data_IF_634657010046
#
_entry.id   IF_634657010046
#
_cell.length_a   1.000
_cell.length_b   1.000
_cell.length_c   1.000
_cell.angle_alpha   90.00
_cell.angle_beta   90.00
_cell.angle_gamma   90.00
#
_symmetry.space_group_name_H-M   'P 1'
#
loop_
_entity.id
_entity.type
_entity.pdbx_description
1 polymer ?
#
# COMPACT_ATOMS: atom_id res chain seq x y z
N UNK A 1 27.18 21.78 13.71
CA UNK A 1 25.97 21.87 11.89
C UNK A 1 26.28 20.50 11.67
N UNK A 2 24.98 19.36 12.44
CA UNK A 2 25.28 18.11 11.67
C UNK A 2 24.81 18.18 10.39
N UNK A 3 25.61 17.57 9.24
CA UNK A 3 25.25 17.76 8.27
C UNK A 3 24.56 16.48 8.56
N UNK A 4 23.34 16.77 7.70
CA UNK A 4 21.82 15.52 7.73
C UNK A 4 21.93 14.84 6.22
N UNK A 5 22.96 13.76 6.10
CA UNK A 5 23.04 13.11 5.22
C UNK A 5 21.63 12.59 4.87
N UNK A 6 20.94 12.94 3.48
CA UNK A 6 19.44 13.01 2.98
C UNK A 6 19.63 11.19 2.00
N UNK A 7 19.02 10.28 2.40
CA UNK A 7 18.71 9.22 1.82
C UNK A 7 17.45 8.59 0.71
N UNK A 8 17.41 7.69 -0.29
CA UNK A 8 16.51 8.22 -1.12
C UNK A 8 15.61 6.45 -0.20
N UNK A 9 14.41 6.28 -0.58
CA UNK A 9 13.63 5.21 -0.17
C UNK A 9 13.40 4.64 -1.36
N UNK A 10 14.04 3.43 -1.80
CA UNK A 10 13.55 2.50 -2.77
C UNK A 10 12.28 1.87 -3.17
N UNK A 11 11.24 2.44 -2.26
CA UNK A 11 10.09 1.71 -2.28
C UNK A 11 9.02 2.76 -2.90
N UNK A 12 9.09 4.38 -2.08
CA UNK A 12 7.78 5.32 -2.19
C UNK A 12 8.92 6.32 -2.93
N UNK A 13 10.44 5.97 -3.21
CA UNK A 13 11.37 6.78 -4.15
C UNK A 13 11.14 8.57 -3.19
N UNK A 14 10.48 8.49 -2.15
CA UNK A 14 11.00 10.03 -1.60
C UNK A 14 12.53 9.88 -1.11
N UNK A 15 12.71 10.85 -0.66
CA UNK A 15 14.11 11.48 -0.06
C UNK A 15 13.94 11.63 1.60
N UNK A 16 14.48 11.11 2.42
CA UNK A 16 14.42 11.14 3.86
C UNK A 16 16.18 11.67 4.36
N UNK A 17 15.69 12.33 5.41
CA UNK A 17 16.81 12.32 6.01
C UNK A 17 17.90 10.65 6.68
N UNK A 18 18.68 10.52 6.53
CA UNK A 18 19.32 9.48 6.72
C UNK A 18 19.85 9.19 8.27
N UNK A 19 18.31 9.48 9.24
CA UNK A 19 18.36 9.14 10.52
C UNK A 19 18.27 8.26 10.85
N UNK A 20 17.61 7.48 12.58
CA UNK A 20 17.20 6.50 12.50
C UNK A 20 15.60 7.26 13.05
N UNK A 21 14.98 8.24 13.16
CA UNK A 21 13.87 8.56 12.78
C UNK A 21 13.14 8.16 11.45
N UNK A 22 13.54 7.99 10.39
CA UNK A 22 12.84 7.68 9.67
C UNK A 22 13.25 6.38 8.66
N UNK A 23 14.59 5.67 8.96
CA UNK A 23 15.27 4.79 8.68
C UNK A 23 14.84 3.79 10.00
N UNK A 24 15.29 2.75 9.84
CA UNK A 24 15.54 1.21 10.73
C UNK A 24 17.12 1.01 10.84
N UNK A 25 17.86 1.12 11.88
CA UNK A 25 19.22 1.06 12.15
C UNK A 25 19.07 -0.66 11.92
N UNK A 26 19.97 -0.76 10.47
CA UNK A 26 20.19 -2.13 10.38
C UNK A 26 21.89 -2.85 9.68
N UNK A 27 22.29 -2.82 11.05
CA UNK A 27 23.63 -3.39 10.61
C UNK A 27 24.14 -3.72 9.27
N UNK A 28 25.25 -3.98 8.96
CA UNK A 28 25.66 -4.22 7.46
C UNK A 28 24.79 -3.53 6.28
N UNK A 29 23.80 -2.86 6.38
CA UNK A 29 23.66 -1.65 5.31
C UNK A 29 24.18 -0.55 5.17
N UNK A 30 23.75 0.37 4.08
CA UNK A 30 24.73 1.46 3.53
C UNK A 30 24.24 2.31 4.97
N UNK A 31 25.27 3.22 5.41
CA UNK A 31 25.04 3.62 6.97
C UNK A 31 24.52 3.10 7.82
N UNK A 32 25.02 2.18 7.95
CA UNK A 32 23.49 1.27 9.00
C UNK A 32 22.26 1.51 8.86
N UNK A 33 21.70 1.90 8.36
CA UNK A 33 20.24 2.09 7.95
C UNK A 33 19.53 1.30 6.46
N UNK A 34 18.32 0.66 6.99
CA UNK A 34 17.36 -0.15 6.29
C UNK A 34 17.28 0.18 5.08
N UNK A 35 17.11 -0.16 4.10
CA UNK A 35 16.82 0.00 2.38
C UNK A 35 16.12 0.83 2.19
N UNK A 36 14.98 0.63 2.96
CA UNK A 36 13.35 1.49 2.94
C UNK A 36 13.11 2.19 4.00
N UNK A 37 11.93 3.20 3.96
CA UNK A 37 11.58 4.03 4.54
C UNK A 37 11.03 3.55 6.18
N UNK A 38 10.71 3.47 7.42
CA UNK A 38 9.97 2.83 8.42
C UNK A 38 8.26 2.74 8.04
N UNK A 39 7.51 3.90 7.24
CA UNK A 39 6.39 3.48 6.81
C UNK A 39 6.39 2.40 5.69
N UNK A 40 7.31 2.40 4.87
CA UNK A 40 7.12 1.39 3.91
C UNK A 40 7.39 -0.18 4.13
N UNK A 41 8.66 0.16 5.58
CA UNK A 41 8.66 -1.18 6.07
C UNK A 41 7.66 -1.84 6.91
N UNK A 42 6.85 -0.96 7.75
CA UNK A 42 4.98 -1.69 8.41
C UNK A 42 4.25 -1.72 7.20
N UNK A 43 4.44 -1.21 6.15
CA UNK A 43 3.10 -1.67 4.92
C UNK A 43 3.77 -3.13 4.45
N UNK A 44 5.39 -3.27 4.28
CA UNK A 44 5.55 -4.69 4.08
C UNK A 44 5.01 -6.23 4.88
N UNK A 45 5.62 -5.57 6.14
CA UNK A 45 5.42 -6.28 7.45
C UNK A 45 3.97 -6.77 7.62
N UNK A 46 2.97 -5.73 7.48
CA UNK A 46 1.30 -5.49 7.71
C UNK A 46 0.78 -6.91 6.69
N UNK A 47 1.41 -6.68 5.39
CA UNK A 47 1.16 -7.13 4.08
C UNK A 47 1.18 -8.94 3.93
N UNK A 48 2.29 -9.03 5.04
CA UNK A 48 3.45 -10.41 5.19
C UNK A 48 2.62 -11.20 6.22
N UNK A 49 1.59 -10.72 7.59
CA UNK A 49 0.81 -10.75 8.52
C UNK A 49 -0.05 -11.21 7.49
N UNK A 50 -1.13 -10.55 7.05
CA UNK A 50 -2.19 -10.67 6.04
C UNK A 50 -2.56 -12.13 5.60
N UNK A 51 -1.13 -12.11 4.45
CA UNK A 51 -0.77 -13.01 3.70
C UNK A 51 -0.38 -14.58 3.91
N UNK A 52 -0.31 -14.76 5.77
CA UNK A 52 -0.48 -15.77 6.79
C UNK A 52 -1.59 -16.12 7.03
N UNK A 53 -2.67 -15.28 7.29
CA UNK A 53 -3.94 -15.17 7.92
C UNK A 53 -5.28 -15.95 6.61
N UNK A 54 -4.87 -15.88 5.33
CA UNK A 54 -5.74 -16.78 4.93
C UNK A 54 -5.84 -18.20 4.98
N UNK A 55 -6.82 -18.76 5.70
CA UNK A 55 -6.96 -19.97 5.45
C UNK A 55 -6.93 -20.42 3.95
N UNK A 56 -7.24 -20.71 2.90
CA UNK A 56 -7.42 -21.44 1.58
C UNK A 56 -8.95 -22.28 2.04
N UNK A 57 -10.17 -21.07 1.47
CA UNK A 57 -11.44 -21.27 1.84
C UNK A 57 -11.99 -20.79 0.32
N UNK A 58 -12.64 -21.76 -0.17
CA UNK A 58 -13.74 -21.61 -1.19
C UNK A 58 -14.03 -20.62 -1.62
N UNK A 59 -14.43 -20.70 -2.97
CA UNK A 59 -14.96 -20.13 -3.90
C UNK A 59 -16.55 -19.54 -3.65
N UNK A 60 -16.71 -18.31 -4.25
CA UNK A 60 -18.31 -17.80 -4.73
C UNK A 60 -18.15 -16.94 -5.19
N UNK A 61 -18.66 -16.87 -6.89
CA UNK A 61 -19.03 -15.78 -7.76
C UNK A 61 -20.21 -14.40 -7.31
N UNK A 62 -19.48 -13.47 -7.09
CA UNK A 62 -20.56 -11.90 -6.43
C UNK A 62 -21.91 -12.14 -7.40
N UNK A 63 -23.03 -12.40 -6.52
CA UNK A 63 -24.15 -12.15 -7.21
C UNK A 63 -24.55 -10.45 -7.27
N UNK A 64 -23.25 -9.77 -7.60
CA UNK A 64 -23.75 -8.21 -7.42
C UNK A 64 -23.82 -7.34 -9.05
N UNK A 65 -23.66 -8.65 -9.84
CA UNK A 65 -23.98 -8.28 -11.25
C UNK A 65 -25.54 -7.90 -12.00
N UNK A 66 -26.33 -8.48 -11.19
CA UNK A 66 -27.97 -8.34 -11.58
C UNK A 66 -28.22 -6.99 -11.08
N UNK A 67 -27.84 -5.86 -10.00
CA UNK A 67 -28.62 -4.78 -9.94
C UNK A 67 -27.98 -3.92 -10.73
N UNK A 68 -26.83 -3.53 -11.73
CA UNK A 68 -26.75 -2.81 -12.70
C UNK A 68 -27.64 -2.67 -13.76
N UNK A 69 -27.85 -3.84 -14.07
CA UNK A 69 -29.43 -3.92 -15.40
C UNK A 69 -30.66 -3.19 -14.80
N UNK A 70 -31.08 -3.09 -13.74
CA UNK A 70 -32.39 -2.11 -12.45
C UNK A 70 -31.80 -0.50 -12.93
N UNK A 71 -31.05 -0.16 -12.80
CA UNK A 71 -30.43 1.17 -12.45
C UNK A 71 -30.51 2.08 -13.51
N UNK A 72 -30.27 1.31 -14.91
CA UNK A 72 -29.83 1.98 -16.23
C UNK A 72 -31.01 1.86 -16.79
N UNK A 73 -31.96 1.00 -16.85
CA UNK A 73 -33.51 1.49 -17.25
C UNK A 73 -34.22 2.34 -16.91
N UNK A 74 -33.62 2.98 -15.53
CA UNK A 74 -34.44 3.84 -14.96
C UNK A 74 -34.27 5.11 -15.77
N UNK A 75 -32.94 5.97 -16.23
CA UNK A 75 -32.27 6.81 -16.28
C UNK A 75 -32.41 7.14 -18.12
N UNK A 76 -33.20 6.35 -18.38
CA UNK A 76 -33.23 6.56 -20.50
C UNK A 76 -34.69 6.64 -20.81
N UNK A 77 -35.13 6.46 -19.75
CA UNK A 77 -37.12 6.74 -20.03
C UNK A 77 -37.51 8.46 -19.90
N UNK A 78 -36.49 9.85 -19.82
CA UNK A 78 -37.04 10.61 -19.20
C UNK A 78 -36.88 11.71 -20.57
N UNK A 79 -36.30 11.93 -21.50
CA UNK A 79 -36.50 12.53 -22.38
C UNK A 79 -37.07 12.90 -23.78
N UNK A 80 -38.56 13.35 -23.33
CA UNK A 80 -39.65 13.99 -24.45
C UNK A 80 -40.26 14.81 -23.57
N UNK A 81 -40.28 15.79 -23.48
CA UNK A 81 -41.44 17.36 -24.05
C UNK A 81 -40.50 18.56 -24.62
#
# INVERSE_FOLDING_TARGET
MKAVDHKLCKKCNEEWPADTEFFYSQPGGYLNLAHCCKACYKEHVRRADSRRKEPVAAAAPRITDCLQGLLTGLLHQGARA
#
